data_IF_904527138644
#
_entry.id   IF_904527138644
#
_cell.length_a   1.000
_cell.length_b   1.000
_cell.length_c   1.000
_cell.angle_alpha   90.00
_cell.angle_beta   90.00
_cell.angle_gamma   90.00
#
_symmetry.space_group_name_H-M   'P 1'
#
loop_
_entity.id
_entity.type
_entity.pdbx_description
1 polymer ?
#
# COMPACT_ATOMS: atom_id res chain seq x y z
N UNK A 1 21.50 -76.07 10.58
CA UNK A 1 21.54 -74.92 10.09
C UNK A 1 21.94 -73.71 10.89
N UNK A 2 22.86 -73.24 11.51
CA UNK A 2 23.36 -72.82 12.34
C UNK A 2 22.47 -71.24 13.07
N UNK A 3 22.23 -70.44 13.62
CA UNK A 3 22.04 -69.35 14.07
C UNK A 3 23.32 -68.55 14.21
N UNK A 4 23.13 -67.49 14.00
CA UNK A 4 24.77 -66.43 13.78
C UNK A 4 24.06 -64.97 14.30
N UNK A 5 25.03 -65.24 16.04
CA UNK A 5 25.29 -64.41 16.80
C UNK A 5 25.05 -62.47 16.54
N UNK A 6 24.21 -61.43 17.38
CA UNK A 6 24.55 -60.55 17.42
C UNK A 6 25.73 -60.19 18.09
N UNK A 7 26.84 -59.08 17.17
CA UNK A 7 27.83 -58.31 17.89
C UNK A 7 27.58 -56.66 18.20
N UNK A 8 26.94 -56.47 19.04
CA UNK A 8 27.02 -55.01 20.12
C UNK A 8 28.76 -54.48 19.30
N UNK A 9 27.91 -53.64 19.00
CA UNK A 9 29.16 -52.22 18.70
C UNK A 9 28.87 -51.10 20.26
N UNK A 10 30.27 -51.40 20.68
CA UNK A 10 30.36 -49.99 21.76
C UNK A 10 30.24 -48.85 21.06
N UNK A 11 29.68 -47.70 21.69
CA UNK A 11 29.86 -46.03 21.58
C UNK A 11 31.09 -45.59 21.96
N UNK A 12 31.67 -44.98 21.54
CA UNK A 12 33.27 -43.96 21.71
C UNK A 12 32.51 -42.79 21.80
N UNK A 13 32.67 -41.93 23.51
CA UNK A 13 32.52 -40.82 23.65
C UNK A 13 33.70 -39.81 22.65
N UNK A 14 32.97 -38.59 22.31
CA UNK A 14 34.19 -37.24 21.99
C UNK A 14 35.02 -37.06 23.23
N UNK A 15 36.19 -36.41 22.78
CA UNK A 15 36.80 -35.50 23.96
C UNK A 15 36.94 -34.60 23.87
N UNK A 16 37.04 -33.73 25.24
CA UNK A 16 36.85 -32.52 24.97
C UNK A 16 37.94 -31.53 23.92
N UNK A 17 37.42 -30.48 23.11
CA UNK A 17 38.20 -29.66 22.46
C UNK A 17 38.38 -28.45 23.22
N UNK A 18 40.13 -28.50 23.62
CA UNK A 18 40.17 -27.37 24.86
C UNK A 18 40.44 -26.20 23.83
N UNK A 19 40.09 -24.95 23.50
CA UNK A 19 40.26 -24.15 22.95
C UNK A 19 41.61 -23.15 23.83
N UNK A 20 42.98 -22.55 23.48
CA UNK A 20 44.06 -22.04 24.00
C UNK A 20 43.19 -19.91 23.42
N UNK A 21 43.14 -19.16 23.73
CA UNK A 21 42.90 -18.14 23.97
C UNK A 21 44.32 -17.12 24.01
N UNK A 22 44.50 -16.49 23.24
CA UNK A 22 45.83 -15.68 23.10
C UNK A 22 46.04 -14.89 24.30
N UNK A 23 46.63 -14.39 25.07
CA UNK A 23 46.96 -13.28 25.79
C UNK A 23 47.01 -11.80 25.52
N UNK A 24 46.69 -11.07 25.71
CA UNK A 24 46.34 -9.42 25.32
C UNK A 24 48.04 -8.93 25.56
N UNK A 25 48.45 -8.08 24.57
CA UNK A 25 49.19 -7.56 24.37
C UNK A 25 49.66 -5.92 24.94
N UNK A 26 50.63 -5.28 25.74
CA UNK A 26 50.00 -4.13 26.02
C UNK A 26 50.38 -3.03 25.60
N UNK A 27 49.00 -2.12 25.67
CA UNK A 27 49.25 -1.43 24.72
C UNK A 27 50.39 -0.21 25.55
N UNK A 28 51.09 0.39 24.30
CA UNK A 28 52.54 1.47 24.36
C UNK A 28 51.36 2.88 24.56
N UNK A 29 51.78 3.46 25.14
CA UNK A 29 51.35 4.86 25.89
C UNK A 29 51.61 6.09 24.29
N UNK A 30 51.45 6.45 23.46
CA UNK A 30 51.81 7.44 22.96
C UNK A 30 51.37 8.78 23.19
N UNK A 31 53.06 9.47 23.77
CA UNK A 31 53.39 10.83 24.28
C UNK A 31 53.10 11.52 23.35
N UNK A 32 52.18 12.65 23.11
CA UNK A 32 51.81 13.70 22.18
C UNK A 32 51.92 14.35 22.79
N UNK A 33 53.42 15.06 22.18
CA UNK A 33 53.96 16.64 22.96
C UNK A 33 53.29 17.84 22.40
N UNK A 34 52.51 19.18 22.92
CA UNK A 34 51.73 20.04 22.68
C UNK A 34 52.65 20.75 21.85
N UNK A 35 51.91 21.26 20.48
CA UNK A 35 52.94 22.17 19.80
C UNK A 35 52.09 23.17 19.80
N UNK A 36 52.78 24.11 20.01
CA UNK A 36 51.59 25.46 20.39
C UNK A 36 50.65 26.32 19.37
N UNK A 37 49.87 26.50 19.74
CA UNK A 37 48.99 27.84 19.55
C UNK A 37 49.08 28.90 17.93
N UNK A 38 48.57 28.82 17.32
CA UNK A 38 47.91 29.95 16.55
C UNK A 38 46.77 29.51 15.58
N UNK A 39 45.70 30.23 15.71
CA UNK A 39 45.07 30.45 14.49
C UNK A 39 44.03 29.41 13.60
N UNK A 40 43.38 28.90 14.32
CA UNK A 40 41.98 28.06 13.68
C UNK A 40 41.01 27.96 14.94
N UNK A 41 40.44 29.60 14.77
CA UNK A 41 39.33 29.48 15.72
C UNK A 41 38.58 30.45 14.83
N UNK A 42 37.03 30.19 14.47
CA UNK A 42 35.93 30.71 13.20
C UNK A 42 36.41 30.36 12.00
N UNK A 43 36.06 28.82 11.81
CA UNK A 43 35.49 28.35 10.67
C UNK A 43 34.34 27.22 11.14
N UNK A 44 34.08 26.68 12.12
CA UNK A 44 33.56 25.21 12.53
C UNK A 44 31.98 25.81 13.09
N UNK A 45 31.32 26.62 12.36
CA UNK A 45 29.95 26.82 13.46
C UNK A 45 29.08 27.00 12.16
N UNK A 46 28.89 26.77 11.36
CA UNK A 46 27.51 26.96 10.12
C UNK A 46 27.95 25.48 9.74
N UNK A 47 28.07 24.14 9.85
CA UNK A 47 27.46 23.14 9.34
C UNK A 47 26.19 22.86 9.85
N UNK A 48 25.22 24.47 9.51
CA UNK A 48 23.58 23.87 9.47
C UNK A 48 23.11 23.00 8.64
N UNK A 49 22.65 21.75 9.31
CA UNK A 49 22.38 21.03 8.51
C UNK A 49 21.18 21.11 7.91
N UNK A 50 21.09 21.29 6.63
CA UNK A 50 20.18 21.47 5.54
C UNK A 50 19.26 20.26 6.13
N UNK A 51 18.04 19.65 6.42
CA UNK A 51 17.05 18.94 7.14
C UNK A 51 16.56 19.70 5.55
N UNK A 52 16.27 19.14 4.52
CA UNK A 52 15.46 19.05 3.69
C UNK A 52 13.91 19.32 4.06
N UNK A 53 13.25 20.08 4.79
CA UNK A 53 11.57 19.82 5.01
C UNK A 53 11.27 20.12 3.79
N UNK A 54 10.64 18.78 3.11
CA UNK A 54 10.28 18.38 2.05
C UNK A 54 8.94 19.34 2.50
N UNK A 55 8.09 20.50 1.98
CA UNK A 55 7.25 21.17 2.07
C UNK A 55 6.02 19.81 1.44
N UNK A 56 4.70 19.99 2.08
CA UNK A 56 3.92 19.18 1.96
C UNK A 56 2.85 19.83 0.64
N UNK A 57 3.27 18.68 -0.55
CA UNK A 57 2.84 19.64 -1.91
C UNK A 57 1.29 20.20 -1.35
N UNK A 58 1.12 21.43 -1.94
CA UNK A 58 0.26 22.22 -1.54
C UNK A 58 -1.39 21.72 -1.49
N UNK A 59 -1.57 20.80 -2.64
CA UNK A 59 -2.68 19.83 -2.84
C UNK A 59 -3.22 19.11 -1.44
N UNK A 60 -2.69 19.04 -0.28
CA UNK A 60 -2.72 18.45 0.86
C UNK A 60 -3.35 19.39 1.94
N UNK A 61 -2.65 20.22 1.64
CA UNK A 61 -3.38 22.13 2.46
C UNK A 61 -4.41 22.14 2.45
N UNK A 62 -5.33 22.07 1.14
CA UNK A 62 -6.64 21.95 0.81
C UNK A 62 -7.34 21.13 1.29
N UNK A 63 -8.65 22.17 1.99
CA UNK A 63 -9.92 21.39 3.10
C UNK A 63 -10.64 21.29 2.19
N UNK A 64 -11.25 22.36 1.03
CA UNK A 64 -12.31 22.42 0.57
C UNK A 64 -12.71 21.78 -1.08
N UNK A 65 -13.82 21.06 -1.42
CA UNK A 65 -13.71 20.72 -2.97
C UNK A 65 -13.51 21.67 -3.66
N UNK A 66 -13.22 21.31 -4.95
CA UNK A 66 -13.12 22.87 -5.86
C UNK A 66 -14.44 23.01 -6.63
N UNK A 67 -15.18 23.94 -6.40
CA UNK A 67 -16.79 24.32 -7.45
C UNK A 67 -16.76 23.92 -9.03
N UNK A 68 -17.86 23.20 -9.53
CA UNK A 68 -18.49 22.77 -11.01
C UNK A 68 -18.91 21.46 -10.84
N UNK A 69 -18.69 20.68 -11.97
CA UNK A 69 -19.21 19.52 -12.26
C UNK A 69 -18.28 18.49 -11.86
N UNK A 70 -18.46 17.55 -11.47
CA UNK A 70 -17.59 16.91 -11.07
C UNK A 70 -16.81 16.30 -12.50
N UNK A 71 -15.81 15.84 -12.01
CA UNK A 71 -14.53 15.45 -13.26
C UNK A 71 -13.46 15.30 -12.70
N UNK A 72 -13.27 14.20 -13.16
CA UNK A 72 -11.54 13.60 -12.72
C UNK A 72 -10.64 13.75 -14.08
N UNK A 73 -9.46 14.33 -13.54
CA UNK A 73 -8.57 14.99 -14.80
C UNK A 73 -7.10 13.92 -14.66
N UNK A 74 -6.55 13.79 -15.72
CA UNK A 74 -5.12 12.97 -15.68
C UNK A 74 -5.59 11.89 -15.00
N UNK A 75 -4.27 11.64 -14.92
CA UNK A 75 -3.76 9.87 -14.29
C UNK A 75 -3.92 9.71 -13.13
N UNK A 76 -4.11 8.62 -12.59
CA UNK A 76 -4.36 8.33 -11.17
C UNK A 76 -3.42 8.72 -10.27
N UNK A 77 -1.91 8.95 -10.94
CA UNK A 77 -0.82 9.20 -10.16
C UNK A 77 -0.17 10.44 -10.57
N UNK A 78 -0.74 11.04 -11.36
CA UNK A 78 -0.69 12.57 -12.00
C UNK A 78 -1.87 13.34 -12.22
N UNK A 79 -3.16 13.68 -11.37
CA UNK A 79 -4.17 14.17 -11.56
C UNK A 79 -4.63 14.94 -10.82
N UNK A 80 -6.41 15.08 -10.79
CA UNK A 80 -6.76 15.90 -9.67
C UNK A 80 -8.53 15.76 -10.04
N UNK A 81 -9.55 16.29 -9.08
CA UNK A 81 -10.81 15.80 -8.47
C UNK A 81 -11.10 17.86 -9.17
N UNK A 82 -12.01 17.61 -9.85
CA UNK A 82 -13.43 18.94 -9.72
C UNK A 82 -14.58 18.58 -9.15
N UNK A 83 -15.17 19.47 -8.58
CA UNK A 83 -16.61 19.05 -8.19
C UNK A 83 -16.47 17.93 -7.21
N UNK A 84 -15.59 17.15 -6.58
CA UNK A 84 -15.38 16.45 -5.48
C UNK A 84 -16.71 16.25 -4.54
N UNK A 85 -17.32 14.59 -4.55
CA UNK A 85 -18.37 14.23 -3.51
C UNK A 85 -17.75 13.74 -2.17
N UNK A 86 -18.27 14.49 -0.92
CA UNK A 86 -17.63 13.81 0.24
C UNK A 86 -18.36 12.50 0.47
N UNK A 87 -17.40 11.18 0.93
CA UNK A 87 -17.96 10.51 1.48
C UNK A 87 -18.61 10.49 2.76
N UNK A 88 -19.79 10.29 2.87
CA UNK A 88 -20.28 10.47 4.40
C UNK A 88 -19.33 9.32 5.44
N UNK A 89 -19.48 9.64 7.05
CA UNK A 89 -18.19 9.03 7.72
C UNK A 89 -18.68 7.49 7.93
N UNK A 90 -20.29 7.21 7.81
CA UNK A 90 -20.67 6.01 7.56
C UNK A 90 -21.80 6.09 6.77
N UNK A 91 -22.49 4.57 6.31
CA UNK A 91 -23.45 4.57 5.24
C UNK A 91 -23.95 2.95 5.22
N UNK A 92 -25.44 2.76 4.64
CA UNK A 92 -25.59 1.58 4.82
C UNK A 92 -24.56 0.24 4.00
N UNK A 93 -24.30 -0.18 5.29
CA UNK A 93 -22.94 -1.67 5.01
C UNK A 93 -21.67 -1.12 4.95
N UNK A 94 -20.94 0.19 5.47
CA UNK A 94 -19.86 0.93 5.16
C UNK A 94 -19.57 1.89 6.35
N UNK A 95 -18.35 2.01 7.08
CA UNK A 95 -17.70 2.93 7.94
C UNK A 95 -16.26 3.47 7.01
N UNK A 96 -16.53 5.00 6.92
CA UNK A 96 -15.28 5.91 6.62
C UNK A 96 -13.73 6.03 7.87
N UNK A 97 -13.10 5.15 7.79
CA UNK A 97 -12.20 5.34 8.32
C UNK A 97 -10.56 5.96 8.32
N UNK A 98 -9.90 6.60 9.73
CA UNK A 98 -8.72 7.62 9.66
C UNK A 98 -9.39 8.88 8.36
N UNK A 99 -10.30 8.89 8.80
CA UNK A 99 -10.85 10.63 8.93
C UNK A 99 -10.18 11.97 8.42
N UNK A 100 -9.31 11.77 9.89
CA UNK A 100 -8.27 12.64 10.24
C UNK A 100 -7.43 13.24 9.23
N UNK A 101 -7.07 11.99 8.48
CA UNK A 101 -6.17 12.61 6.97
C UNK A 101 -6.59 12.97 5.81
N UNK A 102 -8.20 13.45 5.89
CA UNK A 102 -8.91 14.43 4.92
C UNK A 102 -9.23 13.81 3.43
N UNK A 103 -9.05 12.28 3.14
CA UNK A 103 -8.83 11.63 1.95
C UNK A 103 -10.33 10.98 2.02
N UNK A 104 -11.42 11.46 2.06
CA UNK A 104 -12.14 10.96 2.06
C UNK A 104 -13.65 11.65 0.83
N UNK A 105 -12.76 11.83 -0.49
CA UNK A 105 -13.65 12.85 -0.88
C UNK A 105 -12.96 11.93 -2.29
N UNK A 106 -14.25 11.70 -3.36
CA UNK A 106 -14.14 10.88 -5.10
C UNK A 106 -14.71 11.98 -5.77
N UNK A 107 -14.86 11.25 -7.12
CA UNK A 107 -16.37 11.12 -8.16
C UNK A 107 -17.17 10.73 -7.75
N UNK A 108 -18.33 11.06 -7.74
CA UNK A 108 -19.78 10.45 -7.51
C UNK A 108 -19.50 9.33 -8.21
N UNK A 109 -19.05 8.34 -9.07
CA UNK A 109 -19.03 6.79 -9.24
C UNK A 109 -18.03 6.24 -8.00
N UNK A 110 -17.03 6.66 -7.73
CA UNK A 110 -16.25 5.93 -6.88
C UNK A 110 -17.36 5.93 -5.45
N UNK A 111 -17.87 7.24 -5.03
CA UNK A 111 -18.70 7.18 -4.17
C UNK A 111 -20.05 6.21 -3.84
N UNK A 112 -20.55 6.21 -5.11
CA UNK A 112 -21.46 5.02 -5.74
C UNK A 112 -21.06 3.94 -5.37
N UNK A 113 -19.71 3.20 -5.84
CA UNK A 113 -19.22 2.08 -5.88
C UNK A 113 -19.14 1.85 -4.40
N UNK A 114 -18.64 2.58 -3.28
CA UNK A 114 -18.79 2.19 -2.09
C UNK A 114 -19.72 1.82 -1.28
N UNK A 115 -20.55 2.84 -1.99
CA UNK A 115 -22.69 2.30 -1.24
C UNK A 115 -22.83 1.04 -1.83
N UNK A 116 -22.90 0.82 -2.99
CA UNK A 116 -23.09 -0.14 -3.50
C UNK A 116 -22.44 -1.83 -2.77
N UNK A 117 -20.93 -1.34 -2.75
CA UNK A 117 -20.01 -2.33 -1.91
C UNK A 117 -20.75 -2.97 -0.71
N UNK A 118 -20.92 -1.72 0.16
CA UNK A 118 -21.46 -1.81 1.41
C UNK A 118 -22.33 -1.78 1.66
N UNK A 119 -24.15 -2.11 0.81
CA UNK A 119 -25.21 -2.95 1.08
C UNK A 119 -24.83 -4.14 0.62
N UNK A 120 -24.15 -4.48 -0.57
CA UNK A 120 -24.00 -5.96 -0.85
C UNK A 120 -23.27 -7.13 0.38
N UNK A 121 -22.13 -6.02 1.06
CA UNK A 121 -21.76 -7.21 2.25
C UNK A 121 -22.57 -6.90 3.65
N UNK A 122 -23.39 -5.85 3.63
CA UNK A 122 -24.55 -5.60 4.62
C UNK A 122 -25.48 -6.90 4.46
N UNK A 123 -26.34 -6.95 3.08
CA UNK A 123 -27.39 -8.02 2.75
C UNK A 123 -26.21 -9.56 2.91
N UNK A 124 -25.32 -9.81 2.65
CA UNK A 124 -24.77 -10.83 2.95
C UNK A 124 -24.30 -11.48 4.63
N UNK A 125 -24.11 -10.73 5.41
CA UNK A 125 -23.45 -11.14 6.67
C UNK A 125 -23.90 -10.02 7.55
N UNK A 126 -24.63 -8.76 7.47
CA UNK A 126 -24.72 -7.77 8.43
C UNK A 126 -23.33 -6.67 8.55
N UNK A 127 -22.30 -6.97 8.45
CA UNK A 127 -21.06 -6.04 8.55
C UNK A 127 -20.59 -5.39 7.50
N UNK A 128 -20.40 -4.30 8.22
CA UNK A 128 -19.39 -2.80 7.51
C UNK A 128 -18.23 -3.43 6.92
N UNK A 129 -17.89 -2.86 5.55
CA UNK A 129 -16.97 -2.65 4.96
C UNK A 129 -16.39 -1.26 5.72
N UNK A 130 -15.03 -1.54 5.85
CA UNK A 130 -13.93 -0.63 6.46
C UNK A 130 -13.38 0.57 5.13
N UNK A 131 -13.48 1.54 4.91
CA UNK A 131 -13.32 2.57 3.83
C UNK A 131 -11.94 3.33 4.14
N UNK A 132 -10.63 3.04 3.53
CA UNK A 132 -9.49 3.53 3.66
C UNK A 132 -9.33 5.04 2.95
N UNK A 133 -8.58 5.35 2.32
CA UNK A 133 -8.34 6.25 2.08
C UNK A 133 -8.87 6.04 0.09
N UNK A 134 -9.39 7.80 -0.27
CA UNK A 134 -10.11 7.78 -0.81
C UNK A 134 -9.29 9.27 -1.94
N UNK A 135 -9.61 10.28 -2.37
CA UNK A 135 -8.88 11.45 -3.10
C UNK A 135 -9.25 12.87 -2.07
N UNK A 136 -8.26 13.51 -1.86
CA UNK A 136 -7.80 14.53 -1.06
C UNK A 136 -9.55 15.39 -1.91
N UNK A 137 -9.85 16.55 -1.13
CA UNK A 137 -11.09 17.30 -1.91
C UNK A 137 -10.83 17.83 -3.03
N UNK A 138 -9.47 18.23 -3.62
CA UNK A 138 -9.44 18.37 -5.14
C UNK A 138 -8.58 17.57 -5.87
N UNK A 139 -8.33 16.40 -5.15
CA UNK A 139 -7.38 15.31 -5.71
C UNK A 139 -6.12 15.80 -5.27
N UNK A 140 -5.13 15.60 -6.52
CA UNK A 140 -3.74 15.81 -6.89
C UNK A 140 -2.93 15.31 -5.33
N UNK A 141 -1.58 15.19 -5.66
CA UNK A 141 -0.65 14.55 -4.59
C UNK A 141 -0.81 14.73 -3.55
N UNK A 142 -0.60 13.56 -2.80
CA UNK A 142 -0.73 13.02 -1.34
C UNK A 142 0.72 13.61 -0.87
N UNK A 143 0.91 13.95 0.45
CA UNK A 143 1.81 14.00 1.83
C UNK A 143 2.27 13.10 1.79
N UNK A 144 2.24 11.60 1.23
CA UNK A 144 2.38 10.72 1.91
C UNK A 144 2.97 9.38 0.66
N UNK A 145 3.92 8.10 0.79
CA UNK A 145 4.26 7.01 -0.19
C UNK A 145 3.50 7.31 -1.41
N UNK A 146 1.65 7.00 -0.36
CA UNK A 146 0.74 6.66 -1.54
C UNK A 146 0.40 7.84 -2.77
N UNK A 147 1.27 7.06 -4.16
CA UNK A 147 1.43 7.81 -5.41
C UNK A 147 -0.05 8.17 -6.16
N UNK A 148 -0.92 7.02 -6.22
CA UNK A 148 -2.19 7.33 -7.00
C UNK A 148 -2.94 7.70 -6.18
N UNK A 149 -4.23 7.94 -6.08
CA UNK A 149 -5.60 8.42 -5.39
C UNK A 149 -5.86 10.30 -6.06
N UNK A 150 -4.98 10.06 -6.88
CA UNK A 150 -4.89 11.91 -7.26
C UNK A 150 -5.80 12.29 -8.23
N UNK A 151 -6.92 11.44 -8.83
CA UNK A 151 -7.93 11.83 -10.06
C UNK A 151 -9.60 11.51 -9.31
N UNK A 152 -9.61 11.10 -7.93
CA UNK A 152 -10.77 10.65 -7.68
C UNK A 152 -11.94 9.36 -8.02
N UNK A 153 -10.91 8.27 -8.84
CA UNK A 153 -10.83 6.78 -9.22
C UNK A 153 -10.87 6.14 -8.31
N UNK A 154 -10.03 6.55 -7.14
CA UNK A 154 -9.25 4.96 -6.42
C UNK A 154 -10.17 5.43 -4.86
N UNK A 155 -9.99 4.14 -4.40
CA UNK A 155 -10.46 3.96 -3.13
C UNK A 155 -10.11 2.33 -2.53
N UNK A 156 -9.34 2.69 -0.95
CA UNK A 156 -8.63 1.83 -0.74
C UNK A 156 -9.79 1.11 0.28
N UNK A 157 -9.85 -0.32 0.40
CA UNK A 157 -11.12 -0.93 1.38
C UNK A 157 -10.36 -2.01 1.81
N UNK A 158 -10.30 -2.00 3.71
CA UNK A 158 -9.86 -3.27 3.93
C UNK A 158 -10.68 -4.05 3.73
N UNK A 159 -10.20 -5.72 4.03
CA UNK A 159 -10.60 -6.87 4.14
C UNK A 159 -11.52 -6.87 5.31
N UNK A 160 -11.14 -6.58 6.93
CA UNK A 160 -11.20 -6.63 7.98
C UNK A 160 -12.65 -6.07 7.81
N UNK A 161 -13.79 -6.53 8.07
CA UNK A 161 -15.08 -6.00 8.38
C UNK A 161 -15.40 -5.63 9.57
N UNK A 162 -16.37 -4.38 10.00
CA UNK A 162 -16.51 -3.84 11.15
C UNK A 162 -18.14 -4.52 11.57
N UNK A 163 -18.53 -4.72 12.68
CA UNK A 163 -19.64 -4.63 13.19
C UNK A 163 -20.60 -3.25 13.58
N UNK A 164 -20.20 -2.43 13.89
CA UNK A 164 -20.48 -1.28 14.17
C UNK A 164 -19.40 0.01 13.52
N UNK A 165 -19.88 1.05 13.39
CA UNK A 165 -18.85 2.54 13.06
C UNK A 165 -18.00 2.76 14.27
N UNK A 166 -18.70 2.62 15.08
CA UNK A 166 -17.86 2.56 16.80
C UNK A 166 -16.71 1.67 17.03
N UNK A 167 -16.86 0.69 16.78
CA UNK A 167 -15.76 -0.28 16.74
C UNK A 167 -14.98 0.08 15.64
N UNK A 168 -15.23 0.27 14.41
CA UNK A 168 -14.13 0.74 13.03
C UNK A 168 -13.17 1.54 13.55
N UNK A 169 -13.78 2.68 13.91
CA UNK A 169 -12.97 3.59 14.71
C UNK A 169 -12.27 3.48 15.82
N UNK A 170 -12.55 2.84 16.36
CA UNK A 170 -12.33 2.31 17.54
C UNK A 170 -10.70 1.42 17.67
N UNK A 171 -11.13 0.62 16.30
CA UNK A 171 -10.02 -0.53 16.11
C UNK A 171 -9.22 -0.09 14.97
N UNK A 172 -9.24 0.76 14.45
CA UNK A 172 -8.54 1.51 13.07
C UNK A 172 -7.79 2.84 13.13
N UNK A 173 -6.91 2.68 14.78
CA UNK A 173 -6.63 4.49 14.75
C UNK A 173 -5.48 4.34 13.95
N UNK A 174 -4.89 5.58 13.56
CA UNK A 174 -4.13 6.01 12.55
C UNK A 174 -2.60 5.60 13.09
N UNK A 175 -1.98 4.60 11.96
CA UNK A 175 -0.23 4.66 12.33
C UNK A 175 -0.60 2.16 12.86
N UNK A 176 -1.72 1.89 12.93
CA UNK A 176 -2.45 0.62 13.26
C UNK A 176 -3.25 -0.02 12.23
N UNK A 177 -2.84 -1.09 11.14
CA UNK A 177 -3.04 -1.47 10.07
C UNK A 177 -4.38 -2.95 10.62
N UNK A 178 -5.45 -3.19 10.44
CA UNK A 178 -5.82 -4.58 10.34
C UNK A 178 -5.12 -5.57 9.93
N UNK A 179 -5.71 -6.83 10.53
CA UNK A 179 -5.03 -8.01 10.35
C UNK A 179 -4.68 -8.29 9.01
N UNK A 180 -3.22 -8.74 8.56
CA UNK A 180 -3.36 -9.20 7.58
C UNK A 180 -3.86 -10.43 6.84
N UNK A 181 -4.28 -10.37 5.43
CA UNK A 181 -5.13 -11.99 5.25
C UNK A 181 -3.68 -12.76 4.55
N UNK A 182 -2.45 -12.50 4.71
CA UNK A 182 -1.81 -13.39 4.28
C UNK A 182 -0.32 -13.53 5.81
N UNK A 183 0.16 -14.73 5.63
CA UNK A 183 0.92 -15.40 6.72
C UNK A 183 1.97 -16.37 5.93
N UNK A 184 3.23 -16.03 6.23
CA UNK A 184 4.43 -16.96 5.50
C UNK A 184 3.97 -16.97 4.41
N UNK A 185 3.59 -18.12 3.62
CA UNK A 185 3.66 -18.60 2.40
C UNK A 185 2.62 -18.14 1.80
N UNK A 186 1.20 -18.42 2.73
CA UNK A 186 -0.25 -18.42 2.29
C UNK A 186 -0.87 -17.48 2.57
N UNK A 187 -1.95 -17.60 2.93
CA UNK A 187 -3.37 -17.16 3.54
C UNK A 187 -3.47 -17.21 5.02
N UNK A 188 -3.43 -16.19 5.99
CA UNK A 188 -3.80 -15.96 7.05
C UNK A 188 -5.21 -16.70 7.82
N UNK A 189 -5.62 -17.29 9.10
CA UNK A 189 -6.44 -17.12 9.84
C UNK A 189 -8.09 -16.44 8.99
N UNK A 190 -7.50 -15.31 8.93
CA UNK A 190 -8.46 -13.73 8.94
C UNK A 190 -8.59 -13.65 6.79
N UNK A 191 -8.21 -14.57 6.20
CA UNK A 191 -9.07 -14.92 5.30
C UNK A 191 -10.10 -15.65 5.38
N UNK A 192 -10.96 -15.78 4.36
CA UNK A 192 -12.61 -16.47 4.88
C UNK A 192 -13.52 -16.05 4.03
N UNK A 193 -14.32 -16.94 3.39
CA UNK A 193 -15.64 -16.93 2.69
C UNK A 193 -15.95 -15.33 2.06
N UNK A 194 -16.25 -14.42 2.89
CA UNK A 194 -16.49 -12.82 3.24
C UNK A 194 -15.20 -11.88 2.51
N UNK A 195 -14.48 -12.21 2.81
CA UNK A 195 -13.29 -11.64 1.59
C UNK A 195 -13.25 -11.56 0.33
N UNK A 196 -13.02 -12.94 -0.11
CA UNK A 196 -13.61 -13.82 -1.12
C UNK A 196 -14.53 -13.09 -1.91
N UNK A 197 -15.55 -12.89 -1.11
CA UNK A 197 -16.95 -12.80 -1.79
C UNK A 197 -16.56 -11.40 -2.04
N UNK A 198 -16.49 -10.35 -1.21
CA UNK A 198 -15.90 -9.32 -1.26
C UNK A 198 -15.15 -9.05 -2.44
N UNK A 199 -13.94 -9.33 -2.31
CA UNK A 199 -12.94 -9.06 -3.24
C UNK A 199 -13.66 -9.51 -4.66
N UNK A 200 -14.23 -11.13 -4.62
CA UNK A 200 -15.04 -11.10 -6.15
C UNK A 200 -15.74 -10.18 -6.86
N UNK A 201 -17.08 -10.06 -5.38
CA UNK A 201 -17.96 -8.43 -6.16
C UNK A 201 -17.31 -7.61 -6.55
N UNK A 202 -16.33 -6.89 -5.94
CA UNK A 202 -15.51 -5.82 -6.23
C UNK A 202 -15.16 -5.86 -7.83
N UNK A 203 -13.97 -7.12 -7.70
CA UNK A 203 -13.80 -7.20 -8.92
C UNK A 203 -14.61 -7.65 -10.52
N UNK A 204 -15.74 -8.05 -9.89
CA UNK A 204 -16.91 -8.31 -10.93
C UNK A 204 -17.96 -6.77 -11.22
N UNK A 205 -17.62 -5.91 -10.49
CA UNK A 205 -18.08 -4.60 -10.49
C UNK A 205 -17.55 -4.28 -11.97
N UNK A 206 -18.61 -2.97 -12.59
CA UNK A 206 -18.56 -2.96 -13.76
C UNK A 206 -17.58 -1.77 -14.40
N UNK A 207 -18.27 -0.88 -12.78
CA UNK A 207 -17.62 0.48 -13.21
C UNK A 207 -15.97 0.53 -12.47
N UNK A 208 -15.70 -1.10 -12.29
CA UNK A 208 -13.77 -1.40 -12.08
C UNK A 208 -13.26 -1.52 -12.76
N UNK A 209 -12.01 -0.76 -13.19
CA UNK A 209 -10.88 -1.43 -13.95
C UNK A 209 -9.75 -2.45 -13.74
N UNK A 210 -9.12 -2.09 -12.41
CA UNK A 210 -8.37 -3.02 -11.67
C UNK A 210 -8.84 -2.91 -10.02
N UNK A 211 -7.93 -4.16 -9.40
CA UNK A 211 -7.88 -4.17 -7.91
C UNK A 211 -6.62 -4.96 -7.95
N UNK A 212 -5.57 -3.62 -7.28
CA UNK A 212 -4.60 -4.11 -6.29
C UNK A 212 -4.90 -4.89 -4.91
N UNK A 213 -3.93 -6.20 -4.73
CA UNK A 213 -3.90 -7.17 -3.60
C UNK A 213 -2.50 -7.57 -4.01
N UNK A 214 -2.40 -7.97 -2.75
CA UNK A 214 -0.83 -8.94 -2.60
C UNK A 214 -1.12 -10.07 -3.30
N UNK A 215 0.88 -10.57 -3.85
CA UNK A 215 0.74 -11.66 -5.00
C UNK A 215 -0.08 -12.70 -4.23
N UNK A 216 0.51 -13.05 -2.78
CA UNK A 216 0.15 -14.63 -2.08
C UNK A 216 -1.27 -14.58 -2.10
N UNK A 217 -2.35 -13.28 -1.81
CA UNK A 217 -3.76 -13.39 -1.88
C UNK A 217 -4.31 -13.91 -3.92
N UNK A 218 -3.25 -13.09 -4.85
CA UNK A 218 -3.56 -13.58 -6.05
C UNK A 218 -3.39 -14.92 -6.54
N UNK A 219 -1.91 -15.79 -5.72
CA UNK A 219 -1.66 -16.62 -6.00
C UNK A 219 -2.59 -17.80 -5.41
N UNK A 220 -2.83 -17.98 -4.16
CA UNK A 220 -3.90 -18.49 -3.73
C UNK A 220 -5.29 -18.87 -4.24
N UNK A 221 -6.15 -17.54 -5.27
CA UNK A 221 -7.23 -17.50 -5.26
C UNK A 221 -6.96 -18.02 -7.18
N UNK A 222 -5.86 -18.16 -7.93
CA UNK A 222 -5.59 -18.75 -8.77
C UNK A 222 -5.86 -20.18 -9.16
N UNK A 223 -5.30 -20.59 -7.78
CA UNK A 223 -4.97 -22.20 -6.97
C UNK A 223 -6.24 -22.67 -6.98
N UNK A 224 -7.90 -22.61 -6.81
CA UNK A 224 -8.57 -22.25 -6.73
C UNK A 224 -9.90 -21.99 -7.32
N UNK A 225 -9.35 -20.90 -8.09
CA UNK A 225 -10.08 -20.42 -9.24
C UNK A 225 -9.70 -20.15 -10.88
N UNK A 226 -8.48 -21.05 -10.88
CA UNK A 226 -8.14 -21.11 -12.13
C UNK A 226 -8.89 -20.40 -13.46
N UNK A 227 -8.67 -19.82 -14.64
CA UNK A 227 -9.43 -19.38 -15.57
C UNK A 227 -10.60 -18.69 -15.40
N UNK A 228 -11.07 -18.29 -13.96
CA UNK A 228 -12.44 -17.60 -13.94
C UNK A 228 -11.72 -15.75 -14.20
N UNK A 229 -12.52 -15.39 -15.16
CA UNK A 229 -12.68 -14.01 -15.64
C UNK A 229 -12.39 -12.78 -14.78
N UNK A 230 -12.93 -13.11 -14.01
CA UNK A 230 -12.52 -11.74 -12.61
C UNK A 230 -11.87 -12.05 -12.31
N UNK A 231 -10.68 -12.81 -11.95
CA UNK A 231 -9.04 -12.87 -11.61
C UNK A 231 -8.46 -11.91 -12.71
N UNK A 232 -9.07 -11.96 -13.62
CA UNK A 232 -8.25 -10.83 -15.03
C UNK A 232 -7.87 -9.33 -13.71
N UNK A 233 -8.97 -8.65 -13.55
CA UNK A 233 -9.15 -7.85 -12.94
C UNK A 233 -8.47 -7.23 -11.47
N UNK A 234 -7.62 -8.84 -11.06
CA UNK A 234 -6.83 -8.52 -9.83
C UNK A 234 -5.32 -8.25 -9.94
N UNK A 235 -4.97 -7.20 -9.48
CA UNK A 235 -3.31 -6.87 -9.80
C UNK A 235 -2.35 -7.36 -9.27
N UNK A 236 -1.86 -7.72 -8.79
CA UNK A 236 -0.44 -8.14 -7.86
C UNK A 236 -0.04 -6.94 -7.46
N UNK A 237 0.51 -6.59 -6.10
CA UNK A 237 1.30 -5.39 -5.48
C UNK A 237 2.13 -5.57 -4.32
N UNK A 238 2.83 -4.82 -4.52
CA UNK A 238 3.66 -4.96 -3.01
C UNK A 238 2.56 -4.23 -1.84
N UNK A 239 2.59 -4.99 -0.45
CA UNK A 239 1.88 -4.58 0.33
C UNK A 239 0.39 -5.13 0.23
N UNK A 240 -0.36 -4.60 0.23
CA UNK A 240 -1.96 -4.95 -0.55
C UNK A 240 -2.62 -6.52 0.27
N UNK A 241 -2.08 -6.53 1.71
CA UNK A 241 -2.44 -7.70 1.72
C UNK A 241 -3.23 -7.63 3.25
N UNK A 242 -3.86 -6.34 3.77
CA UNK A 242 -5.01 -6.30 4.62
C UNK A 242 -6.21 -5.24 3.77
N UNK A 243 -5.66 -4.67 2.81
CA UNK A 243 -6.41 -4.10 1.44
C UNK A 243 -6.61 -4.48 0.52
N UNK A 244 -7.56 -4.25 -0.24
CA UNK A 244 -7.47 -3.81 -1.73
C UNK A 244 -7.35 -2.64 -2.17
N UNK A 245 -6.91 -2.07 -3.39
CA UNK A 245 -6.89 -0.51 -3.29
C UNK A 245 -7.60 -0.68 -4.84
N UNK A 246 -8.97 -0.42 -4.71
CA UNK A 246 -9.91 -0.15 -5.87
C UNK A 246 -9.53 1.00 -7.02
N UNK A 247 -9.37 0.52 -8.44
CA UNK A 247 -9.39 1.72 -9.18
C UNK A 247 -11.07 1.50 -10.47
N UNK A 248 -11.48 2.57 -10.16
CA UNK A 248 -12.44 2.95 -11.57
C UNK A 248 -11.68 3.18 -12.80
N UNK A 249 -12.53 2.88 -13.45
CA UNK A 249 -12.71 3.32 -14.85
C UNK A 249 -12.49 4.34 -15.36
N UNK A 250 -12.33 5.37 -16.46
CA UNK A 250 -12.55 7.03 -16.78
C UNK A 250 -14.10 7.03 -17.15
N UNK A 251 -14.85 7.50 -15.84
CA UNK A 251 -16.53 8.37 -16.20
C UNK A 251 -16.54 8.57 -17.63
N UNK A 252 -17.80 8.93 -18.45
CA UNK A 252 -17.97 9.12 -19.36
C UNK A 252 -17.90 10.84 -19.96
N UNK A 253 -18.38 11.28 -18.43
CA UNK A 253 -18.42 13.06 -17.65
C UNK A 253 -17.18 13.32 -17.56
N UNK A 254 -16.03 12.95 -17.76
CA UNK A 254 -14.57 13.22 -17.37
C UNK A 254 -13.52 12.88 -18.81
N UNK A 255 -14.00 13.79 -19.87
CA UNK A 255 -13.24 13.68 -21.07
C UNK A 255 -11.64 13.63 -20.66
N UNK A 256 -11.35 14.47 -19.67
CA UNK A 256 -9.85 15.08 -19.15
C UNK A 256 -8.75 13.90 -18.46
N UNK A 257 -9.58 12.87 -18.05
CA UNK A 257 -9.68 11.36 -17.49
C UNK A 257 -8.48 10.61 -18.32
N UNK A 258 -7.37 10.52 -17.80
CA UNK A 258 -6.16 9.48 -18.64
C UNK A 258 -6.41 7.62 -18.01
N UNK A 259 -7.53 7.22 -19.20
CA UNK A 259 -7.62 5.96 -18.39
C UNK A 259 -6.27 5.00 -18.74
N UNK A 260 -5.76 4.31 -18.49
CA UNK A 260 -4.77 3.18 -18.19
C UNK A 260 -5.17 2.22 -18.79
N UNK A 261 -3.81 1.70 -19.27
CA UNK A 261 -4.31 0.37 -20.24
C UNK A 261 -4.54 -0.32 -20.33
N UNK A 262 -5.08 -0.90 -20.96
CA UNK A 262 -6.03 -2.52 -20.85
C UNK A 262 -5.27 -3.63 -19.96
N UNK A 263 -5.63 -4.00 -18.96
CA UNK A 263 -4.89 -5.43 -18.35
C UNK A 263 -4.98 -6.84 -19.81
N UNK A 264 -3.85 -7.21 -19.48
CA UNK A 264 -3.47 -8.10 -20.49
C UNK A 264 -4.48 -9.12 -20.64
N UNK A 265 -4.95 -10.12 -21.61
CA UNK A 265 -6.06 -10.99 -21.83
C UNK A 265 -5.19 -11.93 -20.57
N UNK A 266 -6.16 -12.67 -20.13
CA UNK A 266 -5.99 -14.15 -19.70
C UNK A 266 -6.61 -14.02 -17.71
N UNK A 267 -6.31 -15.04 -16.86
CA UNK A 267 -6.82 -14.70 -15.36
C UNK A 267 -5.41 -13.93 -14.84
N UNK A 268 -4.45 -13.70 -15.45
CA UNK A 268 -3.20 -13.39 -14.60
C UNK A 268 -2.34 -14.17 -13.85
N UNK A 269 -2.98 -15.82 -13.65
CA UNK A 269 -2.35 -17.01 -13.31
C UNK A 269 -0.69 -17.59 -13.20
N UNK A 270 -0.52 -17.20 -14.67
CA UNK A 270 0.88 -17.59 -15.29
C UNK A 270 2.13 -17.19 -14.75
N UNK A 271 2.88 -16.80 -15.91
CA UNK A 271 4.65 -16.17 -15.89
C UNK A 271 4.57 -14.60 -15.12
N UNK A 272 3.24 -14.25 -15.61
CA UNK A 272 2.97 -12.45 -14.91
C UNK A 272 3.01 -12.84 -13.03
N UNK A 273 2.42 -13.78 -12.76
CA UNK A 273 2.51 -13.97 -11.39
C UNK A 273 3.54 -14.19 -10.98
N UNK A 274 3.99 -15.32 -11.31
CA UNK A 274 5.56 -16.19 -11.03
C UNK A 274 6.42 -14.93 -10.83
N UNK A 275 6.48 -14.01 -11.44
CA UNK A 275 7.43 -13.09 -11.45
C UNK A 275 7.67 -12.58 -10.40
N UNK A 276 6.21 -12.37 -9.64
CA UNK A 276 6.19 -11.64 -8.25
C UNK A 276 7.15 -12.48 -6.99
N UNK A 277 6.92 -14.45 -7.27
CA UNK A 277 8.23 -14.18 -6.10
C UNK A 277 9.64 -14.97 -6.51
N UNK A 278 9.95 -14.16 -7.99
CA UNK A 278 11.15 -14.16 -7.60
C UNK A 278 12.61 -13.62 -7.16
N UNK A 279 13.57 -13.91 -7.15
CA UNK A 279 14.56 -13.32 -6.11
C UNK A 279 14.18 -11.35 -6.53
N UNK A 280 14.54 -10.87 -8.14
CA UNK A 280 14.27 -9.89 -8.25
C UNK A 280 13.39 -9.26 -7.85
N UNK A 281 11.81 -9.76 -7.88
CA UNK A 281 10.82 -9.27 -7.07
C UNK A 281 11.20 -8.89 -5.73
N UNK A 282 11.64 -9.37 -4.87
CA UNK A 282 12.18 -9.12 -3.34
C UNK A 282 13.22 -8.20 -3.63
N UNK A 283 14.04 -7.89 -4.34
CA UNK A 283 15.04 -7.15 -4.45
C UNK A 283 14.56 -5.52 -4.31
N UNK A 284 14.74 -4.88 -3.42
CA UNK A 284 14.34 -3.38 -3.40
C UNK A 284 15.20 -2.52 -4.63
N UNK A 285 14.52 -1.95 -5.90
CA UNK A 285 15.43 -1.44 -6.53
C UNK A 285 16.02 -0.17 -6.23
N UNK A 286 17.10 -0.18 -6.06
CA UNK A 286 17.93 0.89 -6.07
C UNK A 286 17.85 1.67 -6.78
N UNK A 287 16.86 2.60 -7.21
CA UNK A 287 16.46 3.50 -8.01
C UNK A 287 17.69 4.74 -8.04
N UNK A 288 17.74 5.21 -9.27
CA UNK A 288 18.87 6.26 -9.56
C UNK A 288 19.15 6.98 -8.05
N UNK A 289 20.22 7.38 -7.40
CA UNK A 289 20.98 8.51 -6.42
C UNK A 289 20.17 9.69 -6.43
N UNK A 290 19.47 10.06 -7.54
CA UNK A 290 18.36 11.75 -7.55
C UNK A 290 17.40 11.35 -7.93
N UNK A 291 16.23 11.32 -7.05
CA UNK A 291 15.13 11.28 -7.54
C UNK A 291 14.80 11.88 -8.93
N UNK A 292 13.96 11.00 -9.42
CA UNK A 292 13.51 11.78 -10.65
C UNK A 292 12.74 13.01 -10.53
N UNK A 293 12.95 14.37 -11.42
CA UNK A 293 11.75 15.45 -11.09
C UNK A 293 10.75 14.91 -11.12
N UNK A 294 9.64 15.56 -10.23
CA UNK A 294 8.02 15.18 -10.36
C UNK A 294 7.97 15.98 -11.29
N UNK A 295 6.71 15.18 -12.07
CA UNK A 295 6.05 15.69 -13.45
C UNK A 295 5.25 16.86 -13.12
N UNK A 296 5.44 17.92 -13.70
CA UNK A 296 4.49 18.83 -13.64
C UNK A 296 2.61 18.15 -13.84
N UNK A 297 1.62 18.79 -12.63
CA UNK A 297 0.47 18.60 -13.10
C UNK A 297 -0.41 18.84 -14.27
N UNK A 298 -1.05 18.33 -14.71
CA UNK A 298 -2.07 18.77 -15.97
C UNK A 298 -2.42 20.37 -15.67
N UNK A 299 -2.48 20.83 -16.46
CA UNK A 299 -2.93 22.06 -17.21
C UNK A 299 -4.07 22.65 -16.19
N UNK A 300 -5.24 21.78 -16.22
CA UNK A 300 -6.33 22.04 -15.95
C UNK A 300 -6.29 21.29 -14.31
N UNK A 301 -5.42 20.79 -13.80
CA UNK A 301 -5.35 20.54 -12.60
C UNK A 301 -5.05 22.40 -11.45
N UNK A 302 -4.07 22.53 -11.92
CA UNK A 302 -3.09 23.96 -11.96
C UNK A 302 -4.17 24.92 -11.29
N UNK A 303 -5.62 25.10 -12.07
CA UNK A 303 -6.57 25.73 -12.08
C UNK A 303 -6.93 25.68 -10.61
N UNK A 304 -7.21 24.62 -10.30
CA UNK A 304 -7.82 23.61 -8.90
C UNK A 304 -6.97 24.32 -7.63
N UNK A 305 -5.40 25.00 -7.69
CA UNK A 305 -4.67 25.52 -6.85
C UNK A 305 -5.35 26.64 -6.72
N UNK A 306 -5.30 26.98 -4.91
CA UNK A 306 -5.80 28.37 -4.50
C UNK A 306 -5.12 29.81 -5.20
N UNK A 307 -5.39 30.45 -5.76
CA UNK A 307 -4.44 31.76 -5.77
C UNK A 307 -3.21 31.87 -5.00
N UNK A 308 -1.89 32.20 -5.28
CA UNK A 308 -0.69 32.16 -4.62
C UNK A 308 -0.93 33.51 -4.04
#
# INVERSE_FOLDING_TARGET
MPVSARSARQARSPLPFRVHLPTPRPWRRAEFHPIGTGLIWIALLALLTSTSTHAAPPWSQIRTAAPGRPEAIGAPANGCLRGAVELPASGPGYVSVRRERHRHFGHPDTVSLVSALGRTMAARNGRLIMVGDLAQPRGGRMDSLHVSHQNGLDVDIWFALANSPKQAWRDTPEGRNPPSMVAGEGLSQHWGPDQLFLLRTTAEHPAVDRVLINPRIKRALCQDHSGAPWLRRLRPWHGHDAHMHIRLRCPADSPDCEQQAPIPPGDGCGGELAWWFSAEARTPHRGPSRPAPTPPPPAACRTLLPAT
#
